data_IF_030616723385
#
_entry.id   IF_030616723385
#
_cell.length_a   1.000
_cell.length_b   1.000
_cell.length_c   1.000
_cell.angle_alpha   90.00
_cell.angle_beta   90.00
_cell.angle_gamma   90.00
#
_symmetry.space_group_name_H-M   'P 1'
#
loop_
_entity.id
_entity.type
_entity.pdbx_description
1 polymer ?
#
# COMPACT_ATOMS: atom_id res chain seq x y z
N UNK A 1 23.23 -8.76 37.14
CA UNK A 1 22.60 -7.87 36.72
C UNK A 1 21.43 -7.55 35.61
N UNK A 2 20.39 -7.07 35.64
CA UNK A 2 19.83 -7.91 34.87
C UNK A 2 19.56 -6.81 33.67
N UNK A 3 19.72 -6.82 32.16
CA UNK A 3 19.97 -5.71 31.40
C UNK A 3 18.54 -5.37 31.21
N UNK A 4 18.07 -4.00 31.40
CA UNK A 4 16.64 -3.36 30.61
C UNK A 4 16.06 -4.16 29.66
N UNK A 5 15.05 -5.26 29.47
CA UNK A 5 14.30 -5.48 28.54
C UNK A 5 13.54 -4.19 27.75
N UNK A 6 14.10 -3.49 26.95
CA UNK A 6 13.98 -2.26 25.99
C UNK A 6 13.04 -3.10 25.15
N UNK A 7 11.43 -2.91 25.23
CA UNK A 7 10.10 -3.18 24.20
C UNK A 7 10.38 -1.86 23.12
N UNK A 8 10.98 -2.26 21.99
CA UNK A 8 11.04 -1.43 20.76
C UNK A 8 9.96 -1.36 20.08
N UNK A 9 8.97 -0.44 19.67
CA UNK A 9 7.70 -0.55 18.99
C UNK A 9 8.17 0.46 17.49
N UNK A 10 7.71 -0.21 16.34
CA UNK A 10 7.90 1.23 14.94
C UNK A 10 6.01 0.84 14.67
N UNK A 11 5.42 2.21 14.58
CA UNK A 11 3.90 2.13 13.88
C UNK A 11 4.34 3.07 13.09
N UNK A 12 3.51 2.61 11.71
CA UNK A 12 3.99 3.39 10.55
C UNK A 12 2.24 4.07 10.02
N UNK A 13 1.69 4.86 10.64
CA UNK A 13 0.62 5.60 9.68
C UNK A 13 0.53 6.21 8.67
N UNK A 14 -0.27 5.38 8.11
CA UNK A 14 0.23 5.61 6.21
C UNK A 14 -1.46 5.81 5.32
N UNK A 15 -1.46 7.07 5.10
CA UNK A 15 -2.72 7.60 4.43
C UNK A 15 -2.34 7.28 2.67
N UNK A 16 -3.84 6.70 1.96
CA UNK A 16 -3.01 5.93 0.90
C UNK A 16 -4.10 7.14 -0.59
N UNK A 17 -3.54 6.96 -1.29
CA UNK A 17 -4.10 7.48 -2.57
C UNK A 17 -5.51 7.08 -2.67
N UNK A 18 -6.08 7.91 -3.82
CA UNK A 18 -7.51 7.03 -3.87
C UNK A 18 -7.38 6.20 -4.90
N UNK A 19 -8.31 5.56 -4.87
CA UNK A 19 -8.55 3.89 -5.14
C UNK A 19 -9.58 3.56 -6.70
N UNK A 20 -9.85 4.72 -6.96
CA UNK A 20 -10.97 4.93 -7.72
C UNK A 20 -10.35 3.79 -9.19
N UNK A 21 -11.51 3.67 -10.15
CA UNK A 21 -11.16 2.77 -11.44
C UNK A 21 -10.60 3.88 -12.51
N UNK A 22 -9.20 3.88 -13.12
CA UNK A 22 -9.27 4.77 -14.03
C UNK A 22 -10.11 5.08 -14.99
N UNK A 23 -10.77 4.09 -15.46
CA UNK A 23 -12.32 4.21 -16.69
C UNK A 23 -13.46 5.47 -15.61
N UNK A 24 -13.61 5.64 -14.47
CA UNK A 24 -14.46 6.36 -13.63
C UNK A 24 -13.97 7.85 -13.62
N UNK A 25 -12.58 8.14 -14.36
CA UNK A 25 -12.38 9.16 -14.02
C UNK A 25 -12.02 10.24 -14.76
N UNK A 26 -12.36 9.54 -16.08
CA UNK A 26 -12.18 10.47 -17.50
C UNK A 26 -11.20 11.02 -17.64
N UNK A 27 -9.88 10.37 -17.13
CA UNK A 27 -8.78 11.23 -17.27
C UNK A 27 -7.99 10.56 -18.49
N UNK A 28 -7.28 11.49 -19.13
CA UNK A 28 -6.34 11.45 -20.82
C UNK A 28 -5.12 11.76 -20.03
N UNK A 29 -3.89 11.45 -21.37
CA UNK A 29 -2.98 11.77 -21.37
C UNK A 29 -1.75 11.60 -20.07
N UNK A 30 -0.90 12.70 -19.81
CA UNK A 30 -0.18 12.55 -18.49
C UNK A 30 -1.31 12.43 -17.18
N UNK A 31 -3.02 12.83 -16.57
CA UNK A 31 -3.61 12.60 -16.03
C UNK A 31 -3.74 10.93 -15.73
N UNK A 32 -3.97 10.30 -17.28
CA UNK A 32 -4.27 8.61 -16.85
C UNK A 32 -2.75 8.01 -17.07
N UNK A 33 -1.71 8.58 -17.12
CA UNK A 33 -0.29 7.79 -16.87
C UNK A 33 -0.36 8.30 -15.26
N UNK A 34 -0.50 9.15 -14.40
CA UNK A 34 -0.77 9.29 -13.26
C UNK A 34 -1.37 8.44 -12.36
N UNK A 35 -2.28 8.09 -12.84
CA UNK A 35 -3.92 7.28 -12.36
C UNK A 35 -3.30 5.87 -12.57
N UNK A 36 -2.78 5.67 -13.65
CA UNK A 36 -2.18 4.17 -14.10
C UNK A 36 -0.83 3.96 -12.84
N UNK A 37 -0.32 4.54 -12.38
CA UNK A 37 0.94 4.41 -11.85
C UNK A 37 0.09 4.67 -9.72
N UNK A 38 -0.83 5.24 -9.38
CA UNK A 38 -1.24 5.30 -8.38
C UNK A 38 -1.79 4.17 -8.50
N UNK A 39 -2.59 3.54 -9.23
CA UNK A 39 -3.76 1.98 -9.54
C UNK A 39 -2.65 0.81 -9.29
N UNK A 40 -1.23 1.13 -9.86
CA UNK A 40 -0.25 0.02 -9.38
C UNK A 40 0.29 -0.09 -8.52
N UNK A 41 0.19 1.04 -7.71
CA UNK A 41 1.12 0.99 -6.27
C UNK A 41 -0.06 0.66 -5.25
N UNK A 42 -1.19 1.13 -5.73
CA UNK A 42 -2.44 0.38 -4.34
C UNK A 42 -2.45 -1.50 -4.92
N UNK A 43 -2.55 -1.50 -5.85
CA UNK A 43 -2.74 -3.21 -6.26
C UNK A 43 -1.14 -3.79 -5.85
N UNK A 44 -0.20 -3.36 -6.19
CA UNK A 44 1.35 -4.06 -5.76
C UNK A 44 1.09 -4.40 -3.36
N UNK A 45 0.60 -3.07 -3.50
CA UNK A 45 -0.02 -3.00 -1.87
C UNK A 45 -0.55 -4.81 -1.54
N UNK A 46 -1.65 -4.27 -2.25
CA UNK A 46 -2.69 -5.67 -2.28
C UNK A 46 -2.81 -6.98 -2.41
N UNK A 47 -1.19 -7.29 -3.33
CA UNK A 47 -0.60 -8.52 -3.45
C UNK A 47 0.43 -8.88 -2.57
N UNK A 48 1.08 -7.89 -1.97
CA UNK A 48 2.01 -8.39 -1.03
C UNK A 48 0.99 -8.55 0.42
N UNK A 49 0.16 -8.43 0.65
CA UNK A 49 -0.45 -8.00 1.68
C UNK A 49 -1.17 -9.79 1.61
N UNK A 50 -1.93 -9.58 0.17
CA UNK A 50 -2.01 -10.98 0.08
C UNK A 50 -1.67 -12.52 -0.03
N UNK A 51 -0.25 -11.82 -0.03
CA UNK A 51 0.52 -13.00 -0.44
C UNK A 51 1.23 -13.41 1.03
N UNK A 52 1.25 -12.16 1.90
CA UNK A 52 1.86 -12.44 3.48
C UNK A 52 0.37 -13.23 4.17
N UNK A 53 -0.67 -13.06 3.84
CA UNK A 53 -1.52 -13.62 4.34
C UNK A 53 -1.95 -15.04 4.11
N UNK A 54 -1.90 -15.29 2.71
CA UNK A 54 -1.32 -16.68 2.44
C UNK A 54 -0.50 -17.79 3.14
N UNK A 55 0.42 -16.75 3.17
CA UNK A 55 2.20 -17.82 4.35
C UNK A 55 1.75 -17.94 5.72
N UNK A 56 0.39 -17.87 6.36
CA UNK A 56 0.18 -18.73 7.76
C UNK A 56 -0.55 -19.51 6.99
N UNK A 57 -0.05 -20.61 6.94
CA UNK A 57 -0.81 -22.08 7.00
C UNK A 57 0.30 -23.14 7.83
#
# INVERSE_FOLDING_TARGET
MELPCETASKINLVDLAGSERADATGATGERLKEGANINKSLVTLGTVISALGIAIN
#
